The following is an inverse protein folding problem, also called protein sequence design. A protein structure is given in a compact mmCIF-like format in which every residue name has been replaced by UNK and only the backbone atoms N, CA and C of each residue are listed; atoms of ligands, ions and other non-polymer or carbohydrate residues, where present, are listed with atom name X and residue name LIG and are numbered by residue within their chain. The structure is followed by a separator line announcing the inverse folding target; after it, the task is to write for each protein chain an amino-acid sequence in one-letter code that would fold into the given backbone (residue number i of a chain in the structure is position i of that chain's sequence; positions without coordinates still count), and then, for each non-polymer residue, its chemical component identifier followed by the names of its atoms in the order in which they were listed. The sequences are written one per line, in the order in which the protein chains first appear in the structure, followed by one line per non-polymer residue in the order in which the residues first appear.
data_IF_584229788130
#
_entry.id   IF_584229788130
#
_cell.length_a   1.000
_cell.length_b   1.000
_cell.length_c   1.000
_cell.angle_alpha   90.00
_cell.angle_beta   90.00
_cell.angle_gamma   90.00
#
_symmetry.space_group_name_H-M   'P 1'
#
loop_
_entity.id
_entity.type
_entity.pdbx_description
1 polymer ?
#
# COMPACT_ATOMS: atom_id res chain seq x y z
N UNK A 1 2.56 -42.84 -5.73
CA UNK A 1 3.37 -41.55 -6.01
C UNK A 1 2.41 -40.28 -5.34
N UNK A 2 3.38 -40.28 -4.14
CA UNK A 2 2.32 -39.50 -2.79
C UNK A 2 1.39 -37.68 -3.40
N UNK A 3 0.22 -38.13 -2.82
CA UNK A 3 -0.50 -36.57 -2.81
C UNK A 3 -0.12 -35.79 -2.06
N UNK A 4 0.06 -36.46 -1.14
CA UNK A 4 0.65 -35.63 0.24
C UNK A 4 2.20 -34.68 0.37
N UNK A 5 3.10 -35.18 -0.63
CA UNK A 5 4.04 -33.94 -0.67
C UNK A 5 3.47 -33.10 -1.25
N UNK A 6 2.93 -33.01 -2.42
CA UNK A 6 2.56 -31.73 -3.12
C UNK A 6 1.75 -30.67 -2.57
N UNK A 7 1.08 -31.34 -1.78
CA UNK A 7 -0.32 -30.53 -0.76
C UNK A 7 0.77 -29.52 -0.08
N UNK A 8 1.67 -29.92 1.02
CA UNK A 8 2.51 -29.26 1.58
C UNK A 8 3.16 -28.27 1.15
N UNK A 9 3.88 -28.60 0.18
CA UNK A 9 5.10 -27.57 -0.53
C UNK A 9 4.07 -26.45 -1.42
N UNK A 10 2.31 -26.74 -1.85
CA UNK A 10 1.62 -25.58 -2.34
C UNK A 10 0.91 -25.10 -0.78
N UNK A 11 0.94 -25.28 0.07
CA UNK A 11 0.97 -24.99 1.70
C UNK A 11 1.70 -23.93 1.75
N UNK A 12 3.22 -24.21 1.53
CA UNK A 12 4.64 -23.62 2.02
C UNK A 12 4.54 -22.58 0.77
N UNK A 13 4.39 -22.68 -0.11
CA UNK A 13 4.37 -21.50 -1.53
C UNK A 13 3.75 -20.27 -1.02
N UNK A 14 2.38 -20.35 -0.54
CA UNK A 14 1.46 -19.82 -0.24
C UNK A 14 2.08 -18.79 1.05
N UNK A 15 2.95 -19.90 2.13
CA UNK A 15 2.88 -18.68 2.87
C UNK A 15 4.44 -18.02 3.40
N UNK A 16 5.12 -17.93 2.20
CA UNK A 16 6.45 -17.02 2.38
C UNK A 16 6.46 -15.67 2.00
N UNK A 17 5.41 -15.13 1.78
CA UNK A 17 4.73 -13.83 2.10
C UNK A 17 4.31 -13.17 3.18
N UNK A 18 3.80 -14.05 4.04
CA UNK A 18 3.78 -13.92 5.52
C UNK A 18 5.14 -13.89 6.60
N UNK A 19 6.06 -13.29 6.47
CA UNK A 19 7.40 -13.85 7.28
C UNK A 19 7.16 -13.86 8.57
N UNK A 20 6.75 -14.84 9.01
CA UNK A 20 6.47 -15.34 10.47
C UNK A 20 7.64 -14.67 11.57
N UNK A 21 6.97 -13.03 11.91
CA UNK A 21 7.74 -12.97 12.73
C UNK A 21 7.39 -14.10 14.21
N UNK A 22 8.38 -14.93 14.50
CA UNK A 22 8.61 -15.26 16.13
C UNK A 22 8.71 -14.10 17.05
N UNK A 23 7.27 -14.14 17.67
CA UNK A 23 7.36 -13.24 19.26
C UNK A 23 8.15 -13.60 20.07
N UNK A 24 9.82 -13.78 20.08
CA UNK A 24 10.31 -14.12 21.31
C UNK A 24 10.21 -12.25 22.31
N UNK A 25 9.80 -12.35 23.36
CA UNK A 25 9.66 -11.52 24.63
C UNK A 25 10.94 -11.08 24.44
N UNK A 26 11.13 -9.99 23.79
CA UNK A 26 12.70 -9.44 24.05
C UNK A 26 12.94 -8.38 25.44
N UNK A 27 13.97 -8.79 26.37
CA UNK A 27 14.15 -7.55 27.21
C UNK A 27 14.43 -6.21 26.63
N UNK A 28 14.17 -4.88 27.13
CA UNK A 28 14.51 -4.20 26.85
C UNK A 28 16.26 -3.92 26.18
N UNK A 29 16.72 -3.23 24.84
CA UNK A 29 18.20 -3.39 25.02
C UNK A 29 18.26 -1.66 26.11
N UNK A 30 19.78 -1.95 26.37
CA UNK A 30 20.35 -0.79 26.61
C UNK A 30 20.76 0.22 25.59
N UNK A 31 20.19 1.12 24.70
CA UNK A 31 21.13 1.92 23.55
C UNK A 31 22.41 2.69 23.65
N UNK A 32 22.57 2.27 23.06
CA UNK A 32 24.56 3.00 22.75
C UNK A 32 24.68 2.41 21.50
N UNK A 33 25.07 4.38 21.21
CA UNK A 33 25.36 4.66 20.17
C UNK A 33 26.49 3.88 19.10
N UNK A 34 26.74 3.22 18.32
CA UNK A 34 27.24 2.50 16.99
C UNK A 34 28.66 3.00 17.12
N UNK A 35 29.41 3.30 16.77
CA UNK A 35 30.83 3.66 15.90
C UNK A 35 30.33 3.50 14.85
N UNK A 36 30.22 4.52 14.02
CA UNK A 36 30.21 4.06 12.58
C UNK A 36 31.07 4.07 11.57
N UNK A 37 32.99 3.88 12.64
CA UNK A 37 33.80 3.32 12.10
C UNK A 37 34.37 2.08 12.35
N UNK A 38 33.54 1.61 13.24
CA UNK A 38 33.41 -0.13 13.53
C UNK A 38 33.56 -1.13 12.23
N UNK A 39 33.84 -2.06 12.51
CA UNK A 39 33.20 -3.08 11.31
C UNK A 39 32.26 -3.82 11.47
N UNK A 40 31.61 -4.21 10.04
CA UNK A 40 29.96 -4.11 10.56
C UNK A 40 29.82 -5.75 10.51
N UNK A 41 28.89 -6.22 11.28
CA UNK A 41 28.61 -7.72 11.93
C UNK A 41 28.73 -9.14 10.56
N UNK A 42 28.82 -8.47 8.85
CA UNK A 42 28.51 -9.19 8.01
C UNK A 42 30.13 -9.38 7.83
N UNK A 43 31.46 -8.81 8.52
CA UNK A 43 32.63 -8.91 8.10
C UNK A 43 33.20 -9.06 9.58
N UNK A 44 32.34 -10.01 10.88
CA UNK A 44 32.62 -10.05 11.85
C UNK A 44 32.42 -8.92 12.72
N UNK A 45 32.43 -8.09 12.47
CA UNK A 45 31.95 -7.06 13.79
C UNK A 45 30.79 -7.24 14.98
N UNK A 46 30.92 -6.55 15.54
CA UNK A 46 29.03 -7.01 16.38
C UNK A 46 28.09 -6.05 15.51
N UNK A 47 26.75 -6.77 15.67
CA UNK A 47 25.72 -6.24 15.58
C UNK A 47 25.34 -5.16 16.09
N UNK A 48 24.57 -3.63 15.59
CA UNK A 48 24.12 -2.70 15.96
C UNK A 48 22.81 -2.62 17.11
N UNK A 49 22.60 -2.15 18.66
CA UNK A 49 22.38 -2.16 19.33
C UNK A 49 20.69 -1.27 18.93
N UNK A 50 19.68 -2.38 18.37
CA UNK A 50 18.43 -1.80 17.64
C UNK A 50 17.35 -2.08 18.15
N UNK A 51 16.66 -1.56 18.51
CA UNK A 51 14.90 -1.80 18.87
C UNK A 51 14.22 -1.44 17.32
N UNK A 52 13.51 -2.69 17.12
CA UNK A 52 12.63 -2.83 15.99
C UNK A 52 11.23 -1.99 16.26
N UNK A 53 11.28 -1.34 17.24
CA UNK A 53 9.88 -0.65 17.36
C UNK A 53 9.14 -1.42 17.98
N UNK A 54 7.86 -1.03 18.24
CA UNK A 54 6.59 -1.49 18.97
C UNK A 54 6.33 -2.83 18.50
N UNK A 55 5.30 -3.75 19.24
CA UNK A 55 5.37 -5.24 18.55
C UNK A 55 4.17 -4.55 17.79
N UNK A 56 3.91 -5.17 16.80
CA UNK A 56 2.88 -4.91 15.58
C UNK A 56 2.20 -6.20 15.10
N UNK A 57 0.68 -5.97 15.16
CA UNK A 57 -0.29 -5.09 15.68
C UNK A 57 -0.19 -4.43 16.99
N UNK A 58 -0.02 -2.84 16.82
CA UNK A 58 -0.67 -2.00 17.81
C UNK A 58 -1.84 -2.95 19.09
N UNK A 59 -1.43 -2.72 20.39
CA UNK A 59 -2.70 -3.16 21.03
C UNK A 59 -3.12 -1.95 21.84
N UNK A 60 -4.39 -1.47 21.46
CA UNK A 60 -4.74 -0.56 22.68
C UNK A 60 -4.96 -0.68 24.16
N UNK A 61 -5.52 -2.19 24.31
CA UNK A 61 -5.61 -2.35 25.65
C UNK A 61 -6.89 -2.90 25.91
N UNK A 62 -8.01 -1.98 24.75
CA UNK A 62 -9.36 -2.23 24.97
C UNK A 62 -9.89 -3.27 24.15
N UNK A 63 -9.18 -4.02 23.09
CA UNK A 63 -9.72 -4.80 21.79
C UNK A 63 -10.38 -5.59 22.54
N UNK A 64 -10.17 -6.33 23.74
CA UNK A 64 -10.76 -7.69 24.28
C UNK A 64 -12.28 -7.45 24.82
N UNK A 65 -12.10 -6.09 25.61
CA UNK A 65 -13.49 -5.67 26.16
C UNK A 65 -14.50 -5.17 25.00
N UNK A 66 -14.07 -4.53 23.76
CA UNK A 66 -15.21 -4.32 22.66
C UNK A 66 -15.53 -5.67 21.78
N UNK A 67 -14.57 -6.85 21.47
CA UNK A 67 -14.63 -8.21 21.22
C UNK A 67 -15.58 -8.78 21.46
N UNK A 68 -15.94 -8.97 23.31
CA UNK A 68 -16.20 -8.92 24.52
C UNK A 68 -18.03 -8.40 24.12
N UNK A 69 -18.23 -7.39 23.67
CA UNK A 69 -19.46 -6.29 23.52
C UNK A 69 -20.22 -6.95 22.38
N UNK A 70 -18.68 -7.22 20.87
CA UNK A 70 -19.75 -7.62 19.70
C UNK A 70 -20.19 -9.39 20.33
N UNK A 71 -19.26 -9.82 20.77
CA UNK A 71 -19.91 -11.42 21.30
C UNK A 71 -21.74 -11.39 21.92
N UNK A 72 -21.50 -10.36 23.01
CA UNK A 72 -22.80 -10.51 23.75
C UNK A 72 -23.92 -9.68 22.83
N UNK A 73 -23.26 -8.84 21.91
CA UNK A 73 -24.51 -8.03 21.34
C UNK A 73 -24.83 -8.43 20.39
N UNK A 74 -24.67 -9.91 20.02
CA UNK A 74 -24.34 -10.78 18.74
C UNK A 74 -24.30 -9.92 17.21
N UNK A 75 -23.98 -8.72 17.04
CA UNK A 75 -23.74 -7.57 15.96
C UNK A 75 -22.80 -8.17 15.12
N UNK A 76 -22.04 -9.22 14.59
CA UNK A 76 -20.98 -10.09 14.13
C UNK A 76 -21.06 -9.69 12.96
N UNK A 77 -21.69 -9.54 12.28
CA UNK A 77 -22.10 -8.52 10.76
C UNK A 77 -22.66 -7.15 11.04
N UNK A 78 -21.90 -6.13 9.60
CA UNK A 78 -22.49 -5.00 9.45
C UNK A 78 -24.17 -4.99 9.47
N UNK A 79 -24.88 -4.41 9.98
CA UNK A 79 -25.87 -4.30 10.28
C UNK A 79 -26.62 -3.00 10.54
N UNK A 80 -27.28 -2.30 12.08
CA UNK A 80 -28.17 -1.38 11.85
C UNK A 80 -27.12 -0.16 11.90
N UNK A 81 -27.09 0.75 12.25
CA UNK A 81 -26.32 2.13 12.98
C UNK A 81 -25.61 1.60 14.25
N UNK A 82 -26.05 1.01 14.95
CA UNK A 82 -25.63 0.83 16.03
C UNK A 82 -24.46 -0.86 15.96
N UNK A 83 -24.14 -1.08 14.99
CA UNK A 83 -23.13 -2.61 14.80
C UNK A 83 -21.79 -1.74 15.05
N UNK A 84 -20.83 -2.74 15.12
CA UNK A 84 -19.56 -1.93 15.24
C UNK A 84 -18.79 -1.39 14.15
N UNK A 85 -19.04 -1.94 12.73
CA UNK A 85 -18.84 -2.00 11.62
C UNK A 85 -19.53 -0.05 11.18
N UNK A 86 -20.38 -0.07 11.48
CA UNK A 86 -21.04 1.34 11.04
C UNK A 86 -20.49 1.81 11.86
N UNK A 87 -20.42 2.10 13.37
CA UNK A 87 -19.61 2.78 13.71
C UNK A 87 -18.58 3.11 13.74
N UNK A 88 -17.56 1.91 13.25
CA UNK A 88 -16.12 2.29 12.73
C UNK A 88 -15.94 2.95 11.40
N UNK A 89 -17.27 2.67 10.47
CA UNK A 89 -17.46 3.40 9.02
C UNK A 89 -17.42 5.18 9.57
N UNK A 90 -18.29 5.15 10.58
CA UNK A 90 -19.17 6.70 10.47
C UNK A 90 -17.87 7.45 10.93
N UNK A 91 -17.02 6.92 12.36
CA UNK A 91 -15.51 7.86 13.16
C UNK A 91 -14.26 7.40 11.87
N UNK A 92 -13.92 6.24 11.14
CA UNK A 92 -13.13 6.28 10.32
C UNK A 92 -13.43 7.70 8.94
N UNK A 93 -14.77 8.07 8.46
CA UNK A 93 -15.31 8.79 7.59
C UNK A 93 -15.14 10.26 8.28
N UNK A 94 -15.18 10.44 9.67
CA UNK A 94 -15.21 11.69 10.44
C UNK A 94 -13.82 12.42 10.53
N UNK A 95 -12.88 11.25 11.03
CA UNK A 95 -11.33 11.44 11.33
C UNK A 95 -10.64 11.75 10.13
N UNK A 96 -10.97 11.30 9.00
CA UNK A 96 -10.42 11.46 7.57
C UNK A 96 -10.78 12.92 6.82
N UNK A 97 -12.28 13.37 7.03
CA UNK A 97 -12.88 14.94 6.94
C UNK A 97 -14.11 14.19 5.22
N UNK A 98 -14.37 12.96 5.30
CA UNK A 98 -15.29 12.22 3.89
C UNK A 98 -16.45 12.31 4.86
N UNK A 99 -17.45 12.45 3.87
CA UNK A 99 -19.21 12.35 4.46
C UNK A 99 -19.79 11.16 4.42
N UNK A 100 -18.96 9.99 4.03
CA UNK A 100 -19.20 8.91 3.56
C UNK A 100 -18.23 7.75 3.56
N UNK A 101 -17.99 6.73 4.63
CA UNK A 101 -17.19 5.42 4.65
C UNK A 101 -18.27 4.22 4.17
N UNK A 102 -17.72 3.66 4.14
CA UNK A 102 -18.14 1.62 3.62
C UNK A 102 -17.36 0.87 3.77
N UNK A 103 -17.49 0.50 4.84
CA UNK A 103 -16.45 -0.65 5.26
C UNK A 103 -16.04 -2.21 4.40
N UNK A 104 -15.48 -2.83 4.05
CA UNK A 104 -15.36 -3.97 3.22
C UNK A 104 -14.71 -4.64 3.43
N UNK A 105 -14.39 -5.80 3.08
CA UNK A 105 -13.81 -7.75 3.05
C UNK A 105 -12.09 -7.14 3.17
N UNK A 106 -11.69 -6.28 2.54
CA UNK A 106 -10.64 -6.23 2.06
C UNK A 106 -9.83 -4.95 1.16
N UNK A 107 -9.01 -4.29 1.25
CA UNK A 107 -8.41 -3.09 0.22
C UNK A 107 -8.71 -3.81 -1.07
N UNK A 108 -8.53 -4.76 -1.25
CA UNK A 108 -8.61 -5.65 -2.63
C UNK A 108 -9.88 -5.37 -3.25
N UNK A 109 -11.07 -5.25 -2.35
CA UNK A 109 -12.91 -5.26 -2.37
C UNK A 109 -13.02 -3.98 -2.23
N UNK A 110 -12.66 -2.95 -1.36
CA UNK A 110 -12.25 -2.00 -1.88
C UNK A 110 -12.34 -1.14 -3.10
N UNK A 111 -10.90 -1.69 -3.59
CA UNK A 111 -10.78 -0.96 -5.40
C UNK A 111 -11.73 -2.00 -6.14
N UNK A 112 -12.13 -3.16 -6.10
CA UNK A 112 -12.66 -3.80 -6.94
C UNK A 112 -14.98 -2.77 -7.07
N UNK A 113 -14.60 -2.79 -5.57
CA UNK A 113 -15.84 -2.08 -5.39
C UNK A 113 -16.26 -0.55 -5.92
N UNK A 114 -14.76 0.22 -5.77
CA UNK A 114 -14.76 1.51 -6.74
C UNK A 114 -15.00 1.88 -7.83
N UNK A 115 -14.11 0.76 -8.56
CA UNK A 115 -14.31 0.54 -9.92
C UNK A 115 -15.10 0.17 -10.23
N UNK A 116 -16.46 -0.83 -9.46
CA UNK A 116 -17.74 -0.99 -10.12
C UNK A 116 -18.57 -0.33 -9.61
N UNK A 117 -18.68 0.87 -8.75
CA UNK A 117 -18.92 2.20 -8.67
C UNK A 117 -19.21 3.09 -9.91
N UNK A 118 -17.69 3.16 -10.53
CA UNK A 118 -17.60 3.54 -12.26
C UNK A 118 -18.00 3.07 -12.99
N UNK A 119 -18.59 1.68 -12.96
CA UNK A 119 -18.98 0.96 -14.02
C UNK A 119 -17.71 0.60 -15.14
N UNK A 120 -16.48 0.21 -14.62
CA UNK A 120 -15.42 -0.25 -15.33
C UNK A 120 -15.61 -1.65 -15.51
N UNK A 121 -15.41 -1.90 -16.74
CA UNK A 121 -15.91 -3.32 -17.26
C UNK A 121 -14.66 -3.84 -18.71
N UNK A 122 -15.59 -4.85 -18.68
CA UNK A 122 -14.63 -5.33 -19.91
C UNK A 122 -14.13 -4.32 -21.30
N UNK A 123 -13.50 -4.45 -21.67
CA UNK A 123 -12.79 -3.26 -22.89
C UNK A 123 -12.70 -1.96 -22.60
N UNK A 124 -12.63 -1.72 -21.32
CA UNK A 124 -12.36 -0.39 -20.47
C UNK A 124 -10.78 -0.79 -20.06
N UNK A 125 -10.31 1.01 -20.10
CA UNK A 125 -8.82 0.73 -19.70
C UNK A 125 -8.71 1.40 -18.19
N UNK A 126 -7.89 0.96 -17.00
CA UNK A 126 -7.20 1.89 -16.21
C UNK A 126 -6.30 2.12 -16.12
N UNK A 127 -5.75 3.58 -15.81
CA UNK A 127 -4.43 3.79 -15.63
C UNK A 127 -3.54 3.87 -14.24
N UNK A 128 -2.77 2.62 -14.28
CA UNK A 128 -2.18 2.41 -12.85
C UNK A 128 -0.72 2.89 -12.85
N UNK A 129 -0.08 2.57 -11.74
CA UNK A 129 1.58 2.46 -11.55
C UNK A 129 1.85 0.79 -11.85
N UNK A 130 2.81 0.75 -11.99
CA UNK A 130 3.41 -0.63 -12.22
C UNK A 130 4.25 -0.91 -10.70
N UNK A 131 4.67 0.11 -9.97
CA UNK A 131 4.98 0.14 -8.79
C UNK A 131 4.44 0.36 -7.94
N UNK A 132 3.52 -1.16 -7.63
CA UNK A 132 2.36 -1.08 -6.60
C UNK A 132 2.63 -2.96 -6.04
N UNK A 133 1.71 -3.09 -4.80
CA UNK A 133 1.00 -4.25 -4.52
C UNK A 133 0.18 -4.48 -5.72
N UNK A 134 0.30 -5.76 -6.13
CA UNK A 134 -0.39 -6.77 -6.79
C UNK A 134 -1.57 -6.60 -7.26
N UNK A 135 -2.58 -5.94 -5.93
CA UNK A 135 -4.08 -6.12 -5.60
C UNK A 135 -4.39 -4.85 -6.56
N UNK A 136 -3.53 -3.59 -6.69
CA UNK A 136 -4.16 -2.59 -7.06
C UNK A 136 -4.29 -2.65 -9.00
N UNK A 137 -3.32 -4.26 -9.53
CA UNK A 137 -3.55 -4.98 -10.89
C UNK A 137 -4.88 -5.47 -10.72
N UNK A 138 -4.71 -6.08 -9.99
CA UNK A 138 -5.85 -7.46 -10.01
C UNK A 138 -7.22 -6.87 -10.24
N UNK A 139 -7.32 -6.11 -9.13
CA UNK A 139 -8.64 -5.66 -9.21
C UNK A 139 -9.22 -5.05 -10.53
N UNK A 140 -8.63 -4.73 -11.26
CA UNK A 140 -8.75 -4.00 -12.95
C UNK A 140 -8.97 -5.26 -13.48
N UNK A 141 -8.44 -6.57 -13.51
CA UNK A 141 -7.78 -7.52 -14.38
C UNK A 141 -9.52 -8.47 -13.89
N UNK A 142 -9.98 -8.30 -12.75
CA UNK A 142 -11.19 -9.18 -12.23
C UNK A 142 -12.42 -8.03 -12.73
N UNK A 143 -12.26 -7.09 -12.79
CA UNK A 143 -13.42 -6.49 -14.03
C UNK A 143 -13.37 -6.73 -14.86
N UNK A 144 -12.38 -7.34 -15.57
CA UNK A 144 -12.41 -7.81 -16.91
C UNK A 144 -11.79 -6.42 -17.83
N UNK A 145 -11.25 -5.09 -17.21
CA UNK A 145 -10.81 -4.13 -18.16
C UNK A 145 -9.04 -4.62 -18.51
N UNK A 146 -8.56 -3.83 -19.05
CA UNK A 146 -6.99 -3.74 -19.26
C UNK A 146 -6.72 -2.85 -18.04
N UNK A 147 -5.16 -2.95 -17.26
CA UNK A 147 -4.60 -2.21 -16.71
C UNK A 147 -3.70 -1.64 -17.72
N UNK A 148 -3.67 -0.39 -17.62
CA UNK A 148 -2.42 0.41 -18.71
C UNK A 148 -1.48 0.97 -17.62
N UNK A 149 -0.35 1.15 -17.87
CA UNK A 149 0.86 1.53 -16.86
C UNK A 149 1.63 2.52 -17.46
N UNK A 150 1.69 3.01 -16.94
CA UNK A 150 2.26 4.22 -16.65
C UNK A 150 3.22 4.65 -16.18
N UNK A 151 4.57 4.85 -16.62
CA UNK A 151 5.97 5.12 -15.59
C UNK A 151 5.67 5.62 -14.18
N UNK A 152 6.81 5.74 -13.29
CA UNK A 152 6.94 6.55 -11.98
C UNK A 152 8.05 7.84 -12.25
N UNK A 153 7.66 8.36 -10.88
CA UNK A 153 8.67 9.15 -11.05
C UNK A 153 9.83 8.57 -10.23
N UNK A 154 11.18 8.99 -10.45
CA UNK A 154 12.31 7.74 -9.77
C UNK A 154 12.38 9.05 -8.33
N UNK A 155 12.39 9.57 -8.19
CA UNK A 155 12.85 10.33 -6.64
C UNK A 155 11.41 10.28 -5.96
N UNK A 156 10.36 10.48 -6.04
CA UNK A 156 8.67 9.94 -5.50
C UNK A 156 8.16 8.84 -5.03
N UNK A 157 8.25 8.06 -6.22
CA UNK A 157 8.38 6.47 -6.26
C UNK A 157 6.68 6.25 -6.82
N UNK A 158 5.95 7.88 -7.33
CA UNK A 158 4.52 7.95 -7.45
C UNK A 158 4.20 7.82 -9.01
N UNK A 159 3.15 7.40 -9.36
CA UNK A 159 2.85 7.33 -10.74
C UNK A 159 2.70 8.60 -11.09
N UNK A 160 3.35 9.12 -12.40
CA UNK A 160 3.80 10.31 -12.98
C UNK A 160 2.40 10.58 -13.81
N UNK A 161 2.32 11.91 -13.34
CA UNK A 161 0.86 12.45 -14.21
C UNK A 161 0.90 12.79 -15.77
N UNK A 162 2.45 13.22 -16.04
CA UNK A 162 3.26 13.31 -17.48
C UNK A 162 3.01 11.84 -18.07
N UNK A 163 3.50 11.01 -17.56
CA UNK A 163 3.05 9.76 -17.95
C UNK A 163 1.93 9.12 -18.34
N UNK A 164 1.40 9.35 -17.51
CA UNK A 164 0.03 8.47 -17.34
C UNK A 164 -1.31 9.32 -18.69
N UNK A 165 -1.06 10.75 -18.95
CA UNK A 165 -1.50 11.61 -19.53
C UNK A 165 -1.16 11.03 -21.06
N UNK A 166 0.23 10.54 -21.17
CA UNK A 166 0.43 10.20 -22.24
C UNK A 166 -0.35 8.85 -23.19
N UNK A 167 -0.80 8.23 -22.20
CA UNK A 167 -1.77 6.52 -21.99
C UNK A 167 -2.99 6.96 -22.00
N UNK A 168 -3.70 7.98 -21.65
CA UNK A 168 -5.02 8.41 -22.23
C UNK A 168 -5.42 8.14 -23.31
N UNK A 169 -7.07 7.36 -23.87
CA UNK A 169 -7.33 7.36 -24.86
C UNK A 169 -8.87 6.72 -24.48
N UNK A 170 -9.41 6.88 -25.71
CA UNK A 170 -10.87 6.77 -25.95
C UNK A 170 -11.63 5.63 -24.77
N UNK A 171 -11.02 4.26 -24.52
CA UNK A 171 -11.11 3.06 -23.69
C UNK A 171 -11.03 3.68 -22.03
N UNK A 172 -10.04 4.56 -22.13
CA UNK A 172 -9.45 4.77 -20.35
C UNK A 172 -11.19 5.19 -19.76
N UNK A 173 -10.98 4.53 -18.56
CA UNK A 173 -12.62 4.76 -17.99
C UNK A 173 -12.14 5.49 -16.70
N UNK A 174 -10.67 4.92 -16.14
CA UNK A 174 -10.42 5.57 -14.70
C UNK A 174 -9.01 5.99 -14.66
N UNK A 175 -8.66 7.04 -13.73
CA UNK A 175 -7.36 7.10 -13.24
C UNK A 175 -7.21 6.47 -12.02
N UNK A 176 -6.20 5.81 -11.55
CA UNK A 176 -5.92 4.91 -10.42
C UNK A 176 -4.19 5.30 -9.74
N UNK A 177 -4.36 6.26 -9.41
CA UNK A 177 -3.33 6.79 -8.50
C UNK A 177 -2.86 6.05 -7.48
N UNK A 178 -1.45 5.82 -6.65
CA UNK A 178 -1.37 4.61 -5.73
C UNK A 178 -0.45 5.83 -4.90
N UNK A 179 -0.86 5.91 -3.66
CA UNK A 179 -0.10 6.75 -2.82
C UNK A 179 0.97 5.33 -1.67
N UNK A 180 2.34 4.98 -3.07
CA UNK A 180 3.47 4.66 -2.42
C UNK A 180 3.81 4.89 -1.31
N UNK A 181 3.73 3.62 -0.34
CA UNK A 181 4.41 4.34 1.02
C UNK A 181 3.86 4.82 2.19
N UNK A 182 2.75 5.55 1.39
CA UNK A 182 1.63 6.31 2.12
C UNK A 182 2.28 7.91 1.76
N UNK A 183 3.40 7.71 1.02
CA UNK A 183 3.29 9.36 0.33
C UNK A 183 2.05 9.74 -0.98
N UNK A 184 1.64 10.99 -0.76
CA UNK A 184 1.06 11.40 -2.36
C UNK A 184 1.27 11.41 -3.29
N UNK A 185 0.71 10.62 -4.23
CA UNK A 185 0.75 11.31 -5.22
C UNK A 185 0.31 12.85 -5.63
N UNK A 186 1.17 13.05 -6.55
CA UNK A 186 0.39 14.76 -7.41
C UNK A 186 -1.23 14.97 -7.74
N UNK A 187 -1.82 14.81 -6.54
CA UNK A 187 -3.01 14.78 -7.07
C UNK A 187 -3.41 15.97 -7.17
N UNK A 188 -3.19 17.24 -7.30
CA UNK A 188 -3.43 18.43 -8.59
C UNK A 188 -3.64 18.03 -9.80
N UNK A 189 -2.03 17.54 -10.36
CA UNK A 189 -2.35 17.35 -11.73
C UNK A 189 -3.61 16.16 -11.84
N UNK A 190 -3.30 15.04 -11.05
CA UNK A 190 -4.47 13.97 -11.74
C UNK A 190 -5.76 14.25 -11.64
N UNK A 191 -6.30 15.43 -10.64
CA UNK A 191 -7.56 15.60 -10.15
C UNK A 191 -7.67 16.70 -11.61
N UNK A 192 -6.32 17.36 -12.15
CA UNK A 192 -6.78 18.52 -13.41
C UNK A 192 -7.29 17.35 -14.86
N UNK A 193 -6.30 16.67 -14.93
CA UNK A 193 -6.25 15.71 -15.59
C UNK A 193 -8.05 14.63 -16.14
N UNK A 194 -8.07 14.72 -14.50
CA UNK A 194 -9.37 14.12 -14.70
C UNK A 194 -10.42 14.77 -15.46
N UNK A 195 -10.36 15.91 -14.96
CA UNK A 195 -11.39 16.69 -14.85
C UNK A 195 -11.37 17.15 -16.66
N UNK A 196 -10.02 17.23 -17.49
CA UNK A 196 -9.78 18.04 -18.31
C UNK A 196 -10.76 16.63 -19.53
N UNK A 197 -10.37 15.50 -18.91
CA UNK A 197 -10.70 14.04 -19.71
C UNK A 197 -12.32 13.83 -19.42
N UNK A 198 -12.50 14.34 -18.27
CA UNK A 198 -13.77 13.44 -17.82
C UNK A 198 -14.22 12.15 -17.44
N UNK A 199 -12.68 12.25 -16.41
CA UNK A 199 -12.29 10.46 -15.84
C UNK A 199 -12.14 10.59 -14.66
N UNK A 200 -13.06 10.18 -14.04
CA UNK A 200 -13.19 10.12 -12.76
C UNK A 200 -11.52 9.45 -12.26
N UNK A 201 -10.90 9.92 -11.27
CA UNK A 201 -10.08 10.08 -10.16
C UNK A 201 -10.15 8.59 -8.75
N UNK A 202 -9.51 7.47 -8.76
CA UNK A 202 -10.12 6.55 -7.80
C UNK A 202 -8.63 7.21 -7.24
N UNK A 203 -8.60 7.25 -6.02
CA UNK A 203 -7.28 7.06 -5.02
C UNK A 203 -7.12 5.44 -4.40
N UNK A 204 -6.39 4.81 -4.97
CA UNK A 204 -5.64 3.54 -3.70
C UNK A 204 -4.68 4.57 -2.77
N UNK A 205 -5.52 4.54 -1.90
CA UNK A 205 -5.20 5.05 -0.71
C UNK A 205 -4.42 3.73 0.53
N UNK A 206 -4.90 2.50 0.36
CA UNK A 206 -4.44 1.27 1.31
C UNK A 206 -2.94 1.30 1.88
N UNK A 207 -2.45 2.54 1.63
CA UNK A 207 -0.99 3.03 2.34
C UNK A 207 -0.98 4.26 3.10
N UNK A 208 -2.12 4.89 3.12
CA UNK A 208 -2.15 6.20 3.13
C UNK A 208 -2.88 6.73 4.16
N UNK A 209 -3.39 5.76 5.43
CA UNK A 209 -4.19 6.43 6.53
C UNK A 209 -3.11 7.32 7.37
N UNK A 210 -3.82 8.46 7.16
CA UNK A 210 -3.69 9.72 7.96
C UNK A 210 -2.27 10.33 7.28
N UNK A 211 -2.22 9.93 5.34
CA UNK A 211 -1.30 10.93 4.87
C UNK A 211 -2.22 12.24 4.10
N UNK A 212 -1.90 13.28 3.92
CA UNK A 212 -2.41 14.31 3.14
C UNK A 212 -1.54 15.03 1.99
N UNK A 213 -2.65 15.66 1.18
CA UNK A 213 -1.93 17.07 0.12
C UNK A 213 -2.90 17.97 -0.01
N UNK A 214 -2.03 19.09 1.09
CA UNK A 214 -1.78 20.06 1.45
C UNK A 214 -3.30 21.05 1.96
N UNK A 215 -3.38 19.61 2.98
CA UNK A 215 -3.97 19.86 4.41
C UNK A 215 -4.92 19.13 4.49
N UNK A 216 -5.29 18.39 3.33
CA UNK A 216 -6.26 17.57 2.91
C UNK A 216 -6.00 16.04 3.35
N UNK A 217 -6.83 15.09 3.50
CA UNK A 217 -6.37 13.44 4.27
C UNK A 217 -6.44 12.61 2.64
N UNK A 218 -5.71 12.05 2.14
CA UNK A 218 -5.56 10.96 0.93
C UNK A 218 -6.70 10.34 1.81
N UNK A 219 -7.14 10.13 -0.32
CA UNK A 219 -8.92 9.23 -0.14
C UNK A 219 -9.60 9.88 0.14
N UNK A 220 -9.25 11.51 0.28
CA UNK A 220 -10.80 11.80 -0.03
C UNK A 220 -10.73 13.32 -0.81
N UNK A 221 -9.80 12.97 -1.84
CA UNK A 221 -9.44 14.20 -3.06
C UNK A 221 -10.24 14.01 -4.41
N UNK A 222 -10.35 12.56 -4.40
CA UNK A 222 -11.11 12.10 -5.85
C UNK A 222 -12.11 11.76 -5.61
N UNK A 223 -12.70 11.20 -6.07
CA UNK A 223 -14.48 10.47 -6.61
C UNK A 223 -14.56 9.73 -5.51
N UNK A 224 -13.86 8.25 -5.06
CA UNK A 224 -13.70 7.58 -4.32
C UNK A 224 -11.73 7.64 -4.13
N UNK A 225 -12.04 6.87 -2.33
CA UNK A 225 -10.86 6.78 -1.98
C UNK A 225 -11.20 5.18 -0.93
N UNK A 226 -10.19 4.13 -1.26
CA UNK A 226 -9.86 3.13 -0.96
C UNK A 226 -8.67 2.52 -0.40
N UNK A 227 -9.27 2.12 1.11
CA UNK A 227 -8.46 1.87 1.91
C UNK A 227 -7.89 0.74 2.55
N UNK A 228 -7.14 -0.34 2.96
CA UNK A 228 -6.83 -1.35 3.63
C UNK A 228 -6.20 -1.45 5.27
N UNK A 229 -7.29 -2.36 5.86
CA UNK A 229 -6.77 -2.53 7.22
C UNK A 229 -6.27 -4.03 7.51
N UNK A 230 -5.37 -4.53 6.25
CA UNK A 230 -5.02 -5.43 6.49
C UNK A 230 -3.70 -5.63 7.57
N UNK A 231 -2.93 -6.55 8.11
CA UNK A 231 -2.16 -6.30 9.50
C UNK A 231 -0.82 -5.68 9.20
N UNK A 232 -0.40 -5.82 8.09
CA UNK A 232 0.97 -4.72 8.06
C UNK A 232 0.79 -2.70 7.96
N UNK A 233 -0.76 -2.74 7.76
CA UNK A 233 -1.57 -1.01 7.80
C UNK A 233 -1.00 -0.61 8.88
N UNK A 234 -1.20 1.06 8.80
CA UNK A 234 -0.74 1.65 9.93
C UNK A 234 -2.51 1.71 11.05
N UNK A 235 -3.21 1.17 10.37
CA UNK A 235 -4.40 1.03 11.62
C UNK A 235 -5.17 -0.54 10.48
N UNK A 236 -5.22 -1.37 11.34
CA UNK A 236 -5.39 -2.65 10.86
C UNK A 236 -5.76 -3.80 11.97
N UNK A 237 -6.86 -4.30 11.29
CA UNK A 237 -8.15 -5.39 11.95
C UNK A 237 -7.98 -6.37 11.22
N UNK A 238 -6.43 -7.11 10.98
CA UNK A 238 -5.73 -7.90 10.47
C UNK A 238 -6.54 -7.91 9.03
N UNK A 239 -7.66 -8.18 8.72
CA UNK A 239 -7.81 -7.94 7.38
C UNK A 239 -9.17 -7.32 7.65
N UNK A 240 -9.50 -6.08 6.02
CA UNK A 240 -10.45 -5.21 6.38
C UNK A 240 -9.74 -4.37 5.02
N UNK A 241 -11.12 -2.95 4.63
CA UNK A 241 -10.85 -1.99 3.34
C UNK A 241 -12.32 -1.28 4.43
N UNK A 242 -11.82 -0.11 3.69
CA UNK A 242 -12.45 1.07 3.83
C UNK A 242 -12.89 2.02 2.12
N UNK A 243 -14.07 2.05 2.19
CA UNK A 243 -14.20 2.89 0.43
C UNK A 243 -14.77 4.20 1.26
N UNK A 244 -14.32 5.48 0.74
CA UNK A 244 -14.73 7.02 1.26
C UNK A 244 -15.15 7.94 -0.14
N UNK A 245 -16.42 8.50 0.11
CA UNK A 245 -16.53 9.40 -0.57
C UNK A 245 -17.30 10.42 -0.53
N UNK A 246 -17.16 11.63 -0.81
CA UNK A 246 -18.32 12.89 -0.50
C UNK A 246 -19.49 12.67 -1.57
N UNK A 247 -19.69 11.59 -2.41
CA UNK A 247 -20.84 12.17 -3.27
C UNK A 247 -21.67 10.41 -2.78
N UNK A 248 -22.70 11.17 -2.11
CA UNK A 248 -24.11 10.44 -2.08
C UNK A 248 -24.36 9.41 -2.97
N UNK A 249 -24.33 9.64 -4.40
CA UNK A 249 -24.70 8.58 -5.24
C UNK A 249 -23.76 7.44 -5.28
N UNK A 250 -22.58 8.19 -5.37
CA UNK A 250 -21.19 7.13 -5.16
C UNK A 250 -21.19 6.43 -4.07
N UNK A 251 -21.51 6.98 -2.99
CA UNK A 251 -21.86 5.71 -1.38
C UNK A 251 -22.64 4.58 -1.82
N UNK A 252 -24.14 5.07 -2.21
CA UNK A 252 -25.26 4.09 -2.45
C UNK A 252 -24.59 2.98 -3.48
N UNK A 253 -24.12 3.69 -4.75
CA UNK A 253 -23.11 2.71 -5.77
C UNK A 253 -22.65 1.73 -5.08
N UNK A 254 -21.71 2.13 -4.29
CA UNK A 254 -20.55 1.23 -2.62
C UNK A 254 -21.39 0.51 -2.00
N UNK A 255 -22.37 0.71 -1.75
CA UNK A 255 -23.19 -0.17 -0.91
C UNK A 255 -23.97 -0.88 -1.27
N UNK A 256 -23.94 -0.74 -2.88
CA UNK A 256 -24.99 -1.95 -3.86
C UNK A 256 -23.72 -2.72 -3.52
N UNK A 257 -22.72 -2.34 -4.68
CA UNK A 257 -21.67 -3.10 -4.55
C UNK A 257 -21.05 -4.27 -3.30
N UNK A 258 -21.15 -3.81 -2.65
CA UNK A 258 -20.50 -4.64 -1.18
C UNK A 258 -21.74 -5.33 -0.49
N UNK A 259 -22.56 -5.66 -0.94
CA UNK A 259 -24.01 -6.10 -0.41
C UNK A 259 -24.88 -6.41 -1.29
N UNK A 260 -24.11 -7.20 -2.48
CA UNK A 260 -24.92 -7.94 -3.61
C UNK A 260 -25.97 -7.35 -4.18
N UNK A 261 -26.10 -5.81 -4.42
CA UNK A 261 -26.51 -5.10 -5.41
C UNK A 261 -27.98 -5.91 -6.14
N UNK A 262 -28.89 -6.21 -5.10
CA UNK A 262 -30.21 -6.74 -5.87
C UNK A 262 -31.12 -5.81 -6.03
N UNK A 263 -31.15 -4.93 -5.04
CA UNK A 263 -32.16 -3.66 -4.96
C UNK A 263 -31.40 -2.74 -4.64
N UNK A 264 -31.73 -1.23 -5.38
CA UNK A 264 -31.45 0.29 -5.18
C UNK A 264 -31.34 0.47 -3.85
N UNK A 265 -30.25 0.46 -3.46
CA UNK A 265 -30.16 1.33 -1.81
C UNK A 265 -30.54 2.88 -2.04
N UNK A 266 -30.32 3.74 -3.04
CA UNK A 266 -30.83 4.64 -3.27
C UNK A 266 -32.32 5.21 -3.32
N UNK A 267 -33.34 3.99 -3.36
CA UNK A 267 -34.46 4.01 -3.75
C UNK A 267 -35.21 3.90 -4.79
N UNK A 268 -33.93 4.46 -6.10
CA UNK A 268 -34.15 4.40 -7.48
C UNK A 268 -34.63 3.47 -8.35
N UNK A 269 -35.36 3.77 -9.71
CA UNK A 269 -36.03 2.68 -10.19
C UNK A 269 -35.10 1.94 -11.10
N UNK A 270 -34.50 0.90 -11.31
CA UNK A 270 -34.11 0.65 -12.56
C UNK A 270 -33.88 1.08 -13.76
N UNK A 271 -35.25 2.12 -14.07
CA UNK A 271 -34.70 2.91 -14.82
C UNK A 271 -33.70 4.39 -14.82
N UNK A 272 -33.47 4.74 -13.80
CA UNK A 272 -32.58 5.86 -12.98
C UNK A 272 -31.50 5.40 -12.14
N UNK A 273 -31.60 3.94 -12.48
CA UNK A 273 -30.08 3.70 -11.84
C UNK A 273 -29.45 1.89 -12.35
N UNK A 274 -28.56 2.14 -13.14
CA UNK A 274 -28.01 1.13 -13.52
C UNK A 274 -27.59 0.22 -12.31
N UNK A 275 -27.67 -1.12 -11.94
CA UNK A 275 -27.44 -1.86 -11.22
C UNK A 275 -25.80 -2.06 -11.55
N UNK A 276 -24.66 -2.30 -9.99
CA UNK A 276 -23.32 -2.31 -10.06
C UNK A 276 -23.33 -3.71 -10.04
N UNK A 277 -21.93 -4.43 -10.69
CA UNK A 277 -21.42 -5.92 -10.41
C UNK A 277 -21.00 -5.98 -8.52
N UNK A 278 -21.85 -6.62 -8.06
CA UNK A 278 -21.68 -6.81 -6.54
C UNK A 278 -21.86 -7.78 -6.33
N UNK A 279 -20.62 -8.34 -5.15
CA UNK A 279 -20.97 -9.40 -4.58
C UNK A 279 -20.65 -9.35 -2.25
N UNK A 280 -20.21 -10.09 -1.57
CA UNK A 280 -20.63 -10.11 -0.17
C UNK A 280 -19.03 -9.46 0.08
N UNK A 281 -19.12 -8.32 0.31
CA UNK A 281 -17.36 -7.99 0.43
C UNK A 281 -17.65 -7.00 1.91
N UNK A 282 -18.68 -7.46 2.57
CA UNK A 282 -18.83 -6.62 4.31
C UNK A 282 -18.03 -7.12 4.64
N UNK A 283 -17.36 -6.17 5.52
CA UNK A 283 -16.85 -5.90 6.74
C UNK A 283 -17.45 -6.99 7.92
N UNK A 284 -16.68 -7.93 8.91
CA UNK A 284 -17.23 -8.42 9.97
C UNK A 284 -17.48 -7.55 11.64
N UNK A 285 -18.52 -7.34 12.33
CA UNK A 285 -18.48 -6.75 13.70
C UNK A 285 -16.85 -6.86 14.79
N UNK A 286 -16.50 -7.76 14.34
CA UNK A 286 -15.36 -8.04 14.88
C UNK A 286 -13.91 -7.10 14.30
N UNK A 287 -14.30 -7.12 13.23
CA UNK A 287 -12.95 -6.21 12.72
C UNK A 287 -13.42 -5.20 12.79
N UNK A 288 -14.60 -4.18 12.98
CA UNK A 288 -14.79 -3.07 13.13
C UNK A 288 -14.83 -2.53 14.48
N UNK A 289 -14.83 -3.24 15.49
CA UNK A 289 -14.77 -3.34 17.37
C UNK A 289 -12.99 -2.98 17.17
N UNK A 290 -12.09 -3.99 16.55
CA UNK A 290 -10.74 -3.94 16.75
C UNK A 290 -10.50 -2.19 16.18
N UNK A 291 -10.84 -2.07 15.25
CA UNK A 291 -10.68 -0.78 14.76
C UNK A 291 -10.65 0.02 15.07
N UNK A 292 -12.43 0.21 15.64
CA UNK A 292 -12.30 1.53 16.18
C UNK A 292 -11.41 1.46 17.97
N UNK A 293 -10.92 0.20 18.43
CA UNK A 293 -10.24 0.25 19.46
C UNK A 293 -8.82 1.02 19.17
N UNK A 294 -8.48 0.71 17.66
CA UNK A 294 -7.22 1.67 17.60
C UNK A 294 -7.11 2.82 16.52
N UNK A 295 -8.80 3.73 16.53
CA UNK A 295 -8.56 4.56 15.88
C UNK A 295 -8.12 6.05 16.58
N UNK A 296 -8.56 6.10 18.02
CA UNK A 296 -7.70 7.15 19.02
C UNK A 296 -6.72 7.67 18.53
N UNK A 297 -5.75 6.27 18.73
CA UNK A 297 -4.48 6.50 18.36
C UNK A 297 -3.13 6.47 17.25
N UNK A 298 -4.35 6.52 16.27
CA UNK A 298 -3.58 7.03 14.71
C UNK A 298 -2.76 8.27 14.72
N UNK A 299 -3.68 9.24 14.81
CA UNK A 299 -3.21 10.77 14.89
C UNK A 299 -1.88 10.94 15.31
N UNK A 300 -1.91 10.74 16.52
CA UNK A 300 -0.29 10.89 17.62
C UNK A 300 0.82 9.56 16.68
N UNK A 301 0.34 8.71 16.33
CA UNK A 301 1.21 7.41 15.71
C UNK A 301 1.68 7.84 14.35
N UNK A 302 1.02 8.76 13.71
CA UNK A 302 1.21 9.48 12.47
C UNK A 302 2.19 11.03 12.56
N UNK A 303 2.00 11.03 13.75
CA UNK A 303 2.57 12.44 13.85
C UNK A 303 4.43 11.67 14.41
N UNK A 304 4.08 10.99 15.39
CA UNK A 304 5.82 10.21 15.39
C UNK A 304 6.48 9.86 14.39
N UNK A 305 5.51 8.93 13.27
CA UNK A 305 6.04 8.50 12.09
C UNK A 305 7.06 9.39 11.31
N UNK A 306 5.93 10.57 11.10
CA UNK A 306 6.30 11.69 10.42
C UNK A 306 7.64 12.27 10.80
N UNK A 307 7.74 12.89 12.37
CA UNK A 307 9.06 13.01 12.94
C UNK A 307 9.97 11.93 12.65
N UNK A 308 9.66 10.95 12.82
CA UNK A 308 11.35 9.86 12.78
C UNK A 308 11.22 10.14 11.34
N UNK A 309 10.91 9.47 10.35
CA UNK A 309 10.99 9.50 9.17
C UNK A 309 11.76 10.77 8.29
N UNK A 310 11.22 12.05 8.94
CA UNK A 310 12.10 13.06 8.30
C UNK A 310 13.20 13.61 8.95
N UNK A 311 13.22 13.12 10.24
CA UNK A 311 14.53 12.87 10.83
C UNK A 311 15.85 11.88 10.03
N UNK A 312 15.42 10.48 10.10
CA UNK A 312 16.23 9.67 8.99
C UNK A 312 16.35 10.50 7.90
N UNK A 313 15.53 10.98 7.27
CA UNK A 313 15.59 11.18 5.66
C UNK A 313 16.92 12.45 5.90
N UNK A 314 17.57 13.37 6.62
CA UNK A 314 17.85 14.57 6.84
C UNK A 314 19.19 13.57 7.09
N UNK A 315 19.35 12.38 7.91
CA UNK A 315 20.61 11.43 8.16
C UNK A 315 21.21 11.00 6.85
N UNK A 316 20.10 10.24 6.00
CA UNK A 316 21.10 9.51 5.15
C UNK A 316 20.97 10.40 3.81
N UNK A 317 20.46 11.50 3.44
CA UNK A 317 20.77 12.13 2.18
C UNK A 317 22.43 12.85 2.47
N UNK A 318 22.85 12.93 3.63
CA UNK A 318 24.41 13.36 3.68
C UNK A 318 25.24 11.61 3.36
N UNK A 319 24.99 10.55 3.08
CA UNK A 319 25.70 9.30 2.66
C UNK A 319 25.54 9.28 1.24
N UNK A 320 26.50 9.77 0.35
CA UNK A 320 26.61 9.21 -1.13
C UNK A 320 26.60 7.84 -1.20
N UNK A 321 25.50 7.87 -2.62
CA UNK A 321 24.31 7.39 -3.34
C UNK A 321 23.11 6.79 -2.33
N UNK A 322 22.86 7.57 -1.92
CA UNK A 322 21.71 7.28 -0.93
C UNK A 322 20.39 8.22 -1.04
N UNK A 323 19.50 7.93 -1.42
CA UNK A 323 18.33 8.90 -1.89
C UNK A 323 17.20 8.72 -1.48
N UNK A 324 16.52 9.12 0.10
CA UNK A 324 15.87 9.15 0.33
C UNK A 324 14.31 9.42 -0.74
N UNK A 325 13.12 8.61 -0.38
CA UNK A 325 11.65 9.35 -0.93
C UNK A 325 11.44 10.66 -0.88
N UNK A 326 11.96 11.43 -2.19
CA UNK A 326 10.88 12.57 -1.52
C UNK A 326 9.59 12.64 -1.90
N UNK A 327 8.87 13.52 -1.33
CA UNK A 327 7.84 13.97 -1.09
C UNK A 327 7.43 15.03 -1.87
N UNK A 328 6.55 15.76 -2.42
CA UNK A 328 6.14 16.70 -3.07
C UNK A 328 5.56 17.61 -2.37
N UNK A 329 5.96 18.98 -2.37
CA UNK A 329 5.39 19.68 -1.78
C UNK A 329 4.42 19.73 -1.61
N UNK A 330 3.80 20.51 -0.12
CA UNK A 330 2.22 20.28 0.33
C UNK A 330 1.98 19.18 0.59
N UNK A 331 2.69 17.76 0.63
CA UNK A 331 2.45 16.85 0.96
C UNK A 331 3.03 16.24 1.96
N UNK A 332 2.32 15.45 3.13
CA UNK A 332 2.44 14.74 3.69
C UNK A 332 2.30 12.92 4.07
N UNK A 333 3.35 12.17 3.61
CA UNK A 333 3.51 10.70 4.36
C UNK A 333 2.47 10.18 5.30
N UNK A 334 1.68 8.94 5.22
CA UNK A 334 1.71 8.61 6.06
C UNK A 334 2.55 7.09 6.47
N UNK A 335 3.76 7.11 6.07
CA UNK A 335 5.09 6.44 5.92
C UNK A 335 4.14 4.91 6.41
N UNK A 336 3.41 4.70 6.14
CA UNK A 336 3.04 2.85 5.70
C UNK A 336 4.53 2.02 5.76
N UNK A 337 5.00 2.35 4.49
CA UNK A 337 6.94 2.33 4.28
C UNK A 337 7.58 3.69 4.11
N UNK A 338 8.61 3.40 5.44
CA UNK A 338 9.71 4.63 4.72
C UNK A 338 10.83 4.02 3.57
N UNK A 339 10.70 4.60 2.47
CA UNK A 339 12.02 4.08 1.08
C UNK A 339 12.55 5.35 0.95
N UNK A 340 13.94 4.31 0.79
CA UNK A 340 15.09 5.14 0.13
C UNK A 340 15.51 3.71 -0.88
N UNK A 341 16.45 4.90 -2.20
CA UNK A 341 17.07 3.89 -3.10
C UNK A 341 18.15 4.10 -2.79
N UNK A 342 19.41 3.52 -3.44
CA UNK A 342 20.83 3.36 -3.41
C UNK A 342 20.93 3.44 -4.67
N UNK A 343 21.99 4.21 -5.69
CA UNK A 343 23.04 4.05 -6.75
C UNK A 343 23.91 3.35 -6.31
N UNK A 344 24.19 1.95 -7.01
CA UNK A 344 25.42 1.32 -6.58
C UNK A 344 26.25 1.60 -7.26
N UNK A 345 26.96 2.28 -8.31
CA UNK A 345 28.14 3.10 -8.64
C UNK A 345 29.20 3.68 -7.53
N UNK A 346 27.76 4.53 -7.15
CA UNK A 346 27.86 5.61 -5.60
C UNK A 346 28.27 5.34 -4.49
N UNK A 347 27.12 4.36 -3.78
CA UNK A 347 27.34 3.71 -3.02
C UNK A 347 28.34 3.01 -2.81
N UNK A 348 28.65 2.03 -3.87
CA UNK A 348 29.89 1.11 -4.19
C UNK A 348 29.34 -0.51 -3.47
N UNK A 349 28.04 -0.53 -3.55
CA UNK A 349 27.41 -2.24 -3.34
C UNK A 349 25.88 -1.88 -3.36
N UNK A 350 25.83 -3.22 -4.22
CA UNK A 350 24.14 -3.39 -4.85
C UNK A 350 23.05 -3.74 -3.79
N UNK A 351 22.32 -2.86 -4.08
CA UNK A 351 20.97 -2.81 -2.92
C UNK A 351 20.95 -4.22 -2.29
N UNK A 352 21.40 -5.24 -2.78
CA UNK A 352 20.56 -6.28 -1.91
C UNK A 352 21.53 -6.79 -1.31
N UNK A 353 23.29 -6.64 -1.44
CA UNK A 353 24.33 -6.71 -0.79
C UNK A 353 24.23 -5.42 0.64
N UNK A 354 23.37 -4.41 0.61
CA UNK A 354 23.28 -3.45 1.34
C UNK A 354 22.21 -3.64 2.33
N UNK A 355 21.29 -4.51 2.05
CA UNK A 355 19.88 -5.41 2.57
C UNK A 355 20.30 -6.26 3.18
N UNK A 356 21.62 -7.06 3.10
CA UNK A 356 22.10 -8.49 3.43
C UNK A 356 23.00 -7.88 4.58
N UNK A 357 23.65 -6.33 4.45
CA UNK A 357 24.76 -6.49 5.47
C UNK A 357 23.49 -5.77 6.21
N UNK A 358 22.67 -4.58 6.03
CA UNK A 358 22.17 -4.40 7.27
C UNK A 358 20.73 -5.92 8.74
N UNK A 359 20.51 -6.25 7.37
CA UNK A 359 19.84 -7.43 8.09
C UNK A 359 20.74 -8.39 9.37
N UNK A 360 22.69 -8.42 8.72
CA UNK A 360 23.25 -9.12 9.84
C UNK A 360 23.58 -7.71 10.93
N UNK A 361 23.76 -6.57 10.88
CA UNK A 361 23.32 -5.72 11.80
C UNK A 361 22.35 -5.54 12.40
N UNK A 362 21.39 -6.12 12.01
CA UNK A 362 20.04 -6.26 13.21
C UNK A 362 19.23 -5.37 12.48
N UNK A 363 18.77 -4.87 11.47
CA UNK A 363 17.99 -3.73 11.06
C UNK A 363 17.33 -4.68 9.87
N UNK A 364 16.07 -4.56 10.30
CA UNK A 364 14.78 -5.79 9.07
C UNK A 364 14.82 -4.06 8.17
N UNK A 365 14.99 -4.70 7.02
CA UNK A 365 14.79 -3.71 5.85
C UNK A 365 14.40 -4.84 4.71
N UNK A 366 13.91 -4.51 3.60
CA UNK A 366 13.27 -5.16 2.48
C UNK A 366 13.70 -4.74 0.79
N UNK A 367 13.44 -5.50 -0.07
CA UNK A 367 13.69 -4.86 -1.16
C UNK A 367 12.51 -4.53 -1.15
N UNK A 368 12.31 -3.07 -2.70
CA UNK A 368 11.19 -2.59 -3.09
C UNK A 368 10.25 -3.68 -3.92
N UNK A 369 9.35 -3.07 -4.60
CA UNK A 369 8.47 -3.86 -5.36
C UNK A 369 9.57 -4.70 -6.49
N UNK A 370 9.76 -6.03 -6.76
CA UNK A 370 10.14 -6.39 -7.44
C UNK A 370 9.96 -5.84 -8.91
N UNK A 371 10.84 -5.81 -9.86
CA UNK A 371 10.81 -6.22 -11.40
C UNK A 371 10.35 -7.29 -11.74
N UNK A 372 9.11 -7.29 -12.35
CA UNK A 372 8.29 -8.46 -12.78
C UNK A 372 7.57 -8.30 -14.06
N UNK A 373 7.50 -9.14 -14.76
CA UNK A 373 6.99 -9.19 -16.45
C UNK A 373 5.50 -8.71 -16.16
N UNK A 374 4.80 -7.19 -16.00
CA UNK A 374 3.41 -7.14 -15.86
C UNK A 374 2.89 -7.28 -17.02
N UNK A 375 3.43 -6.98 -18.09
CA UNK A 375 3.07 -7.69 -19.67
C UNK A 375 2.23 -8.66 -19.59
N UNK A 376 3.49 -9.42 -19.51
CA UNK A 376 3.38 -11.03 -19.63
C UNK A 376 2.39 -11.88 -18.68
N UNK A 377 1.76 -11.26 -17.27
CA UNK A 377 1.47 -11.31 -16.28
C UNK A 377 -0.06 -11.34 -16.92
N UNK A 378 -0.70 -9.75 -17.51
CA UNK A 378 -1.66 -9.40 -17.24
C UNK A 378 -2.13 -10.25 -19.29
N UNK A 379 -1.41 -10.13 -19.83
CA UNK A 379 -1.91 -11.16 -21.05
C UNK A 379 -1.86 -12.74 -20.68
N UNK A 380 -1.38 -13.66 -20.16
CA UNK A 380 -1.45 -14.47 -19.45
C UNK A 380 -3.04 -14.57 -18.44
N UNK A 381 -3.41 -13.47 -17.95
CA UNK A 381 -4.72 -13.33 -17.36
C UNK A 381 -5.46 -13.19 -18.05
N UNK A 382 -5.67 -12.58 -19.32
CA UNK A 382 -6.63 -12.31 -19.96
C UNK A 382 -6.69 -13.30 -21.16
N UNK A 383 -5.68 -14.41 -21.36
CA UNK A 383 -5.72 -15.40 -22.09
C UNK A 383 -6.45 -16.78 -22.04
N UNK A 384 -8.06 -16.06 -21.64
CA UNK A 384 -8.95 -17.29 -20.94
C UNK A 384 -10.28 -16.91 -22.59
N UNK A 385 -11.26 -17.64 -22.43
CA UNK A 385 -11.86 -17.78 -23.60
C UNK A 385 -12.93 -16.79 -23.27
N UNK A 386 -13.04 -15.81 -22.31
CA UNK A 386 -13.82 -14.51 -22.08
C UNK A 386 -12.72 -13.56 -22.58
N UNK A 387 -11.65 -13.32 -21.89
CA UNK A 387 -10.80 -12.84 -22.58
C UNK A 387 -10.19 -12.54 -23.87
N UNK A 388 -10.43 -13.35 -25.01
CA UNK A 388 -9.98 -13.43 -26.12
C UNK A 388 -11.39 -12.77 -27.03
N UNK A 389 -12.61 -13.30 -26.49
CA UNK A 389 -13.86 -12.34 -26.98
C UNK A 389 -13.36 -10.48 -27.09
N UNK A 390 -13.04 -9.92 -25.62
CA UNK A 390 -12.91 -8.57 -25.19
C UNK A 390 -11.60 -8.04 -25.91
N UNK A 391 -10.71 -8.90 -26.44
CA UNK A 391 -9.39 -8.14 -26.58
C UNK A 391 -8.51 -9.05 -27.46
N UNK A 392 -8.46 -8.25 -28.91
CA UNK A 392 -7.57 -8.90 -29.93
C UNK A 392 -6.67 -8.98 -29.89
N UNK A 393 -5.42 -10.30 -30.34
CA UNK A 393 -4.61 -9.92 -30.08
C UNK A 393 -3.74 -9.25 -30.49
N UNK A 394 -4.18 -8.60 -31.15
CA UNK A 394 -3.50 -6.91 -32.34
C UNK A 394 -3.37 -5.39 -31.31
N UNK A 395 -4.61 -5.98 -30.59
CA UNK A 395 -4.96 -4.65 -29.28
C UNK A 395 -3.77 -4.72 -27.85
N UNK A 396 -3.67 -6.25 -27.76
CA UNK A 396 -2.70 -6.47 -26.57
C UNK A 396 -1.37 -6.48 -27.01
N UNK A 397 -1.18 -6.85 -28.36
CA UNK A 397 0.55 -6.10 -28.81
C UNK A 397 0.88 -4.91 -29.17
N UNK A 398 -0.09 -4.11 -29.56
CA UNK A 398 0.12 -2.32 -29.65
C UNK A 398 0.10 -1.89 -28.21
N UNK A 399 -0.98 -2.42 -27.18
CA UNK A 399 -0.83 -1.91 -25.72
C UNK A 399 0.69 -2.44 -25.15
N UNK A 400 1.27 -3.77 -25.22
CA UNK A 400 2.41 -4.13 -25.00
C UNK A 400 3.51 -3.08 -25.40
N UNK A 401 3.90 -3.11 -26.76
CA UNK A 401 4.67 -2.28 -27.27
C UNK A 401 4.71 -0.95 -26.70
N UNK A 402 3.19 -0.54 -26.42
CA UNK A 402 3.48 1.14 -25.87
C UNK A 402 4.00 1.24 -24.49
N UNK A 403 4.34 0.03 -23.73
CA UNK A 403 4.62 0.13 -22.03
C UNK A 403 6.04 0.08 -22.14
N UNK A 404 6.44 1.40 -21.77
CA UNK A 404 7.54 1.61 -21.04
C UNK A 404 7.97 2.09 -20.03
N UNK A 405 8.98 1.45 -18.96
CA UNK A 405 8.47 1.51 -17.72
C UNK A 405 9.90 1.73 -17.41
N UNK A 406 10.99 2.22 -17.76
CA UNK A 406 12.50 2.34 -17.33
C UNK A 406 12.48 2.78 -15.94
N UNK A 407 11.77 3.95 -15.02
CA UNK A 407 11.87 4.34 -13.77
C UNK A 407 10.87 2.86 -12.72
N UNK A 408 10.27 2.46 -13.70
CA UNK A 408 10.22 1.23 -12.56
C UNK A 408 10.90 0.05 -12.82
N UNK A 409 12.37 0.02 -13.44
CA UNK A 409 12.71 -0.94 -13.47
C UNK A 409 14.31 -0.53 -12.98
N UNK A 410 14.24 0.82 -12.60
CA UNK A 410 15.69 1.31 -12.10
C UNK A 410 14.83 1.10 -10.66
N UNK A 411 13.95 1.47 -9.50
CA UNK A 411 13.23 1.76 -8.67
C UNK A 411 13.47 -0.08 -7.81
N UNK A 412 12.85 -1.04 -8.95
CA UNK A 412 12.68 -2.21 -8.51
C UNK A 412 14.26 -3.18 -8.13
N UNK A 413 15.21 -1.84 -8.75
CA UNK A 413 16.51 -2.87 -8.25
C UNK A 413 17.67 -2.08 -7.32
N UNK A 414 16.84 -0.85 -7.09
CA UNK A 414 17.42 0.30 -6.31
C UNK A 414 16.51 0.71 -4.93
N UNK A 415 15.35 0.00 -5.05
CA UNK A 415 14.77 0.69 -3.69
C UNK A 415 14.83 -0.72 -2.34
N UNK A 416 15.02 0.21 -0.91
CA UNK A 416 15.15 -0.15 -0.09
C UNK A 416 13.71 -0.12 1.17
N UNK A 417 13.47 -0.69 1.61
CA UNK A 417 11.83 -0.18 2.47
C UNK A 417 11.98 -0.42 4.01
N UNK A 418 11.89 -0.02 5.03
CA UNK A 418 11.38 -0.10 6.33
C UNK A 418 10.28 0.05 6.41
N UNK A 419 9.44 -1.27 7.34
CA UNK A 419 8.29 -1.04 7.73
C UNK A 419 7.47 0.06 8.86
N UNK A 420 6.69 0.57 8.45
CA UNK A 420 5.83 1.78 9.33
C UNK A 420 6.41 1.62 11.06
N UNK A 421 5.97 0.19 11.62
CA UNK A 421 6.38 0.04 13.12
C UNK A 421 7.74 0.70 13.53
N UNK A 422 8.87 0.51 12.25
CA UNK A 422 10.22 1.26 12.94
C UNK A 422 10.77 2.48 13.34
N UNK A 423 9.50 3.13 12.54
CA UNK A 423 9.06 4.93 12.66
C UNK A 423 8.57 5.19 13.93
N UNK A 424 8.12 4.32 14.74
CA UNK A 424 7.21 4.12 16.04
C UNK A 424 8.47 4.10 17.06
N UNK A 425 9.43 3.82 17.06
CA UNK A 425 10.37 3.40 17.78
C UNK A 425 11.27 4.98 18.22
N UNK A 426 12.30 4.63 19.49
CA UNK A 426 12.68 6.17 19.92
C UNK A 426 13.22 6.67 19.19
N UNK A 427 13.89 7.62 18.84
CA UNK A 427 14.45 8.40 17.46
C UNK A 427 16.03 8.07 17.55
N UNK A 428 16.74 7.63 18.73
CA UNK A 428 17.66 7.37 18.79
C UNK A 428 18.06 5.99 17.91
N UNK A 429 17.06 5.76 17.63
CA UNK A 429 16.98 4.20 16.17
C UNK A 429 16.99 4.60 15.20
N UNK A 430 16.89 5.93 14.56
CA UNK A 430 17.47 6.91 13.44
C UNK A 430 18.36 6.85 13.34
N UNK A 431 19.08 7.27 14.47
CA UNK A 431 20.47 7.61 14.37
C UNK A 431 21.16 5.56 14.21
N UNK A 432 20.80 4.88 14.68
CA UNK A 432 21.36 3.69 14.60
C UNK A 432 20.95 3.24 13.34
N UNK A 433 20.42 3.26 12.63
CA UNK A 433 19.99 3.04 11.29
C UNK A 433 20.89 4.12 10.20
N UNK A 434 21.03 5.08 10.47
CA UNK A 434 22.32 5.81 9.40
C UNK A 434 23.80 5.03 9.41
N UNK A 435 24.22 5.21 11.15
CA UNK A 435 25.03 4.72 11.51
C UNK A 435 25.27 3.58 10.54
N UNK A 436 24.15 2.99 10.59
CA UNK A 436 24.83 1.42 9.87
C UNK A 436 24.73 1.32 8.11
N UNK A 437 24.35 2.39 7.99
CA UNK A 437 24.31 2.40 6.43
C UNK A 437 25.70 3.23 6.47
N UNK A 438 26.16 4.29 7.14
CA UNK A 438 27.31 4.76 6.84
C UNK A 438 28.91 4.02 6.73
N UNK A 439 28.67 3.16 8.04
CA UNK A 439 29.82 2.02 8.28
C UNK A 439 29.77 0.89 7.21
N UNK A 440 28.45 0.89 6.63
CA UNK A 440 27.80 -0.67 5.70
C UNK A 440 28.74 0.03 4.38
N UNK A 441 28.57 1.49 4.07
CA UNK A 441 29.09 2.60 3.21
C UNK A 441 30.96 2.32 2.96
N UNK A 442 31.46 2.30 3.94
CA UNK A 442 32.40 2.66 4.24
C UNK A 442 33.38 1.22 3.88
N UNK A 443 32.73 0.14 4.13
CA UNK A 443 32.92 -1.44 4.61
C UNK A 443 32.98 -2.04 2.77
N UNK A 444 32.19 -1.06 1.89
CA UNK A 444 31.33 -1.94 0.38
C UNK A 444 32.18 -2.26 -0.04
N UNK A 445 33.67 -2.19 -0.10
CA UNK A 445 34.40 -3.08 -1.00
C UNK A 445 34.91 -3.94 -0.26
N UNK A 446 35.09 -4.30 0.72
CA UNK A 446 35.51 -5.72 1.54
C UNK A 446 34.07 -5.91 1.82
N UNK A 447 32.84 -5.93 2.01
CA UNK A 447 31.54 -6.23 2.07
C UNK A 447 31.23 -7.32 0.43
N UNK A 448 31.44 -6.23 -0.39
CA UNK A 448 31.54 -6.69 -2.14
C UNK A 448 32.12 -7.95 -2.22
N UNK A 449 33.65 -7.98 -1.56
CA UNK A 449 34.68 -9.06 -1.82
C UNK A 449 33.94 -10.20 -1.26
N UNK A 450 33.45 -10.43 0.11
CA UNK A 450 32.83 -11.39 0.58
C UNK A 450 31.80 -11.96 0.43
N UNK A 451 30.50 -11.34 -0.45
CA UNK A 451 29.57 -11.63 -0.97
C UNK A 451 29.99 -12.38 -2.60
N UNK A 452 31.23 -12.31 -3.00
CA UNK A 452 31.07 -12.33 -4.22
C UNK A 452 31.80 -13.99 -3.86
#
# INVERSE_FOLDING_TARGET
MNSNQNRREFLAAGASLAAAVALDAFSAPIYGAVDANSKPAILGGDAIKYDAGPAWPFFAGNEVDRLTEVFESRQWNRGDESSPTVVFENDFAKLLGSKFGLAVSSGTTALQTALSAHDVGPGDEVIVTPYTYVASVNCILESYALPVFADVDAETFQLDASEAEKRINENTQALLPVHIGGAPADMDAFLELGKKRDIPVIEDACQAVMGEWKGRKLGTLGSLGCFSMQISKNLCGGEGGVVLTDDEFLAYKVLDAHTHGFLPHSGRSLDEYRPVRASNYRMTGFQGAILSAQLPHIAAQADVRNENALYLSSLLRDIPGVYPQRIYDGGRSAWHLYMFRIDEEEFGLSRDGLIQALLEDGVPCYAGYQSCDWTGYVRKSLDTRAGRRVYSKERLDAWEEATSLPNFHKLSQEAVWLFQYQLLAPKENMDAIADAVRRIKKYAPDIKKALA
#
